data_IF_620465295871
#
_entry.id   IF_620465295871
#
_cell.length_a   1.000
_cell.length_b   1.000
_cell.length_c   1.000
_cell.angle_alpha   90.00
_cell.angle_beta   90.00
_cell.angle_gamma   90.00
#
_symmetry.space_group_name_H-M   'P 1'
#
loop_
_entity.id
_entity.type
_entity.pdbx_description
1 polymer ?
#
# COMPACT_ATOMS: atom_id res chain seq x y z
N UNK A 1 2.43 -10.30 7.07
CA UNK A 1 4.05 -9.88 6.60
C UNK A 1 3.51 -8.64 6.73
N UNK A 2 5.15 -8.22 6.85
CA UNK A 2 5.08 -6.57 7.02
C UNK A 2 5.96 -5.98 5.41
N UNK A 3 6.03 -4.49 5.97
CA UNK A 3 6.53 -3.85 4.68
C UNK A 3 8.21 -4.07 4.28
N UNK A 4 8.87 -4.43 5.22
CA UNK A 4 10.08 -4.61 5.40
C UNK A 4 10.26 -5.65 5.05
N UNK A 5 9.36 -7.25 5.26
CA UNK A 5 9.50 -8.01 4.23
C UNK A 5 9.35 -8.20 2.95
N UNK A 6 8.10 -7.56 2.72
CA UNK A 6 7.27 -7.05 0.88
C UNK A 6 8.39 -6.67 0.45
N UNK A 7 9.24 -5.51 1.00
CA UNK A 7 10.12 -4.93 0.17
C UNK A 7 11.24 -5.90 0.19
N UNK A 8 11.48 -6.28 1.18
CA UNK A 8 12.93 -6.99 0.71
C UNK A 8 12.99 -7.95 -0.43
N UNK A 9 11.16 -8.95 -0.49
CA UNK A 9 11.02 -10.18 -1.35
C UNK A 9 11.18 -9.63 -2.51
N UNK A 10 10.11 -8.10 -2.25
CA UNK A 10 10.05 -7.68 -4.37
C UNK A 10 11.72 -7.35 -4.83
N UNK A 11 12.27 -6.70 -4.12
CA UNK A 11 14.00 -6.84 -4.44
C UNK A 11 14.50 -8.26 -5.24
N UNK A 12 14.48 -8.85 -4.02
CA UNK A 12 15.06 -10.23 -4.63
C UNK A 12 14.41 -10.99 -5.57
N UNK A 13 12.94 -10.52 -5.47
CA UNK A 13 11.96 -11.32 -6.85
C UNK A 13 12.68 -10.50 -8.31
N UNK A 14 13.15 -9.09 -7.99
CA UNK A 14 13.28 -8.21 -9.25
C UNK A 14 14.52 -8.86 -9.93
N UNK A 15 15.13 -9.14 -8.95
CA UNK A 15 16.99 -9.28 -9.16
C UNK A 15 16.59 -10.92 -9.79
N UNK A 16 15.87 -12.00 -9.01
CA UNK A 16 16.51 -13.14 -10.14
C UNK A 16 15.77 -13.46 -10.78
N UNK A 17 14.55 -12.54 -11.68
CA UNK A 17 13.73 -12.58 -12.59
C UNK A 17 14.26 -11.07 -13.30
N UNK A 18 15.27 -11.03 -13.52
CA UNK A 18 16.19 -9.67 -14.32
C UNK A 18 15.81 -10.08 -16.17
N UNK A 19 15.47 -10.83 -16.25
CA UNK A 19 15.11 -11.04 -17.27
C UNK A 19 13.80 -10.43 -18.13
N UNK A 20 13.10 -10.45 -17.21
CA UNK A 20 11.65 -9.50 -17.05
C UNK A 20 11.53 -8.27 -16.29
N UNK A 21 12.88 -7.90 -15.61
CA UNK A 21 12.64 -6.45 -15.13
C UNK A 21 13.96 -5.75 -15.93
N UNK A 22 14.47 -6.01 -16.36
CA UNK A 22 15.44 -5.53 -17.34
C UNK A 22 15.36 -4.05 -17.29
N UNK A 23 15.90 -3.01 -16.92
CA UNK A 23 15.70 -2.13 -16.78
C UNK A 23 15.27 -1.06 -15.87
N UNK A 24 14.07 -1.83 -15.07
CA UNK A 24 12.92 -1.52 -14.87
C UNK A 24 14.05 -1.07 -13.08
N UNK A 25 13.96 0.30 -12.71
CA UNK A 25 14.37 0.97 -11.42
C UNK A 25 12.83 0.77 -10.87
N UNK A 26 13.19 0.43 -9.27
CA UNK A 26 12.29 -0.03 -8.30
C UNK A 26 12.74 1.17 -6.95
N UNK A 27 11.57 1.35 -6.56
CA UNK A 27 11.83 2.54 -5.12
C UNK A 27 11.18 2.39 -3.93
N UNK A 28 11.38 2.83 -2.71
CA UNK A 28 10.22 2.57 -1.98
C UNK A 28 9.81 3.66 -1.16
N UNK A 29 9.19 4.93 -1.63
CA UNK A 29 9.21 6.45 -1.29
C UNK A 29 8.52 6.44 -0.02
N UNK A 30 7.04 5.10 0.28
CA UNK A 30 7.07 5.10 1.61
C UNK A 30 7.10 3.72 1.98
N UNK A 31 7.41 3.46 3.24
CA UNK A 31 8.15 2.93 4.13
C UNK A 31 7.57 2.70 5.69
N UNK A 32 7.95 1.98 6.90
CA UNK A 32 7.61 2.05 7.67
C UNK A 32 7.48 3.00 8.79
N UNK A 33 8.56 3.75 8.23
CA UNK A 33 9.45 5.30 8.87
C UNK A 33 7.82 6.58 8.81
N UNK A 34 7.13 6.46 7.70
CA UNK A 34 6.11 7.05 7.75
C UNK A 34 5.14 7.07 8.65
N UNK A 35 4.40 8.24 8.68
CA UNK A 35 2.95 8.24 9.98
C UNK A 35 1.73 7.77 9.14
N UNK A 36 0.94 6.92 10.16
CA UNK A 36 0.17 6.74 9.71
C UNK A 36 -0.75 7.79 8.27
N UNK A 37 -1.67 7.17 7.84
CA UNK A 37 -2.48 7.80 6.79
C UNK A 37 -2.92 9.27 7.00
N UNK A 38 -4.12 8.92 8.44
CA UNK A 38 -4.68 10.09 9.08
C UNK A 38 -4.16 11.38 10.22
N UNK A 39 -2.35 11.25 9.46
CA UNK A 39 -1.72 11.68 10.06
C UNK A 39 -0.76 13.15 9.43
N UNK A 40 -1.61 14.27 9.26
CA UNK A 40 -1.19 15.14 8.33
C UNK A 40 -0.77 16.55 9.33
N UNK A 41 -0.07 16.31 10.27
CA UNK A 41 0.38 17.58 11.07
C UNK A 41 1.79 18.15 10.41
N UNK A 42 2.40 17.76 10.38
CA UNK A 42 3.61 17.82 9.21
C UNK A 42 3.45 17.24 7.63
N UNK A 43 3.31 18.48 6.95
CA UNK A 43 2.85 18.83 5.56
C UNK A 43 4.29 18.04 4.65
N UNK A 44 5.14 17.90 5.38
CA UNK A 44 6.66 17.40 4.96
C UNK A 44 6.47 15.97 4.78
N UNK A 45 5.51 15.20 5.85
CA UNK A 45 5.96 14.03 6.08
C UNK A 45 4.29 13.32 6.16
N UNK A 46 3.92 13.35 5.11
CA UNK A 46 2.41 12.62 4.89
C UNK A 46 2.54 11.31 4.61
N UNK A 47 1.59 10.36 5.56
CA UNK A 47 1.11 8.97 5.66
C UNK A 47 0.92 8.64 4.63
N UNK A 48 0.38 9.55 3.60
CA UNK A 48 -0.41 9.12 2.61
C UNK A 48 0.73 9.59 0.97
N UNK A 49 0.36 9.14 -0.07
CA UNK A 49 0.52 9.88 -1.53
C UNK A 49 -0.23 10.90 -1.50
N UNK A 50 -0.12 12.41 -2.02
CA UNK A 50 -0.97 13.53 -1.98
C UNK A 50 -0.47 14.01 -3.60
N UNK A 51 -1.58 14.95 -4.15
CA UNK A 51 -0.77 15.43 -5.57
C UNK A 51 0.27 16.37 -5.00
N UNK A 52 1.06 16.27 -6.44
CA UNK A 52 2.46 17.25 -6.00
C UNK A 52 4.02 16.49 -5.55
N UNK A 53 3.70 15.13 -4.86
CA UNK A 53 4.57 14.76 -4.21
C UNK A 53 6.04 13.97 -5.34
N UNK A 54 5.28 13.52 -6.53
CA UNK A 54 6.38 13.25 -7.34
C UNK A 54 5.79 11.79 -7.28
N UNK A 55 4.87 10.92 -6.87
CA UNK A 55 4.68 9.73 -6.33
C UNK A 55 3.59 9.07 -6.99
N UNK A 56 2.79 9.77 -6.81
CA UNK A 56 1.27 9.63 -7.45
C UNK A 56 1.02 9.45 -9.05
N UNK A 57 2.01 9.58 -9.77
CA UNK A 57 2.09 9.77 -11.12
C UNK A 57 2.66 8.18 -11.63
N UNK A 58 3.39 7.67 -10.56
CA UNK A 58 4.12 6.12 -11.10
C UNK A 58 3.15 5.13 -11.45
N UNK A 59 3.85 4.56 -11.97
CA UNK A 59 3.01 2.52 -11.30
C UNK A 59 4.10 2.06 -10.56
N UNK A 60 2.81 1.23 -9.72
CA UNK A 60 3.59 0.30 -8.92
C UNK A 60 2.62 -0.62 -7.66
N UNK A 61 2.60 -1.08 -6.47
CA UNK A 61 2.71 -1.48 -5.82
C UNK A 61 1.79 -0.57 -4.78
N UNK A 62 1.27 -0.98 -4.25
CA UNK A 62 0.65 -0.29 -3.32
C UNK A 62 -0.03 -0.86 -1.72
N UNK A 63 0.35 -1.00 -0.39
CA UNK A 63 0.09 -1.64 0.69
C UNK A 63 -0.76 -0.52 1.79
N UNK A 64 -1.33 -1.55 2.08
CA UNK A 64 -1.94 -1.08 3.66
C UNK A 64 -1.46 -1.83 4.87
N UNK A 65 -1.33 -1.41 5.57
CA UNK A 65 -0.71 -2.58 6.89
C UNK A 65 -1.76 -1.67 8.23
N UNK A 66 -2.06 -1.97 8.63
CA UNK A 66 -2.68 -2.38 10.51
C UNK A 66 -1.46 -1.59 11.32
N UNK A 67 -1.43 -0.93 12.46
CA UNK A 67 -0.39 -0.33 12.99
C UNK A 67 0.50 -1.14 13.97
N UNK A 68 0.26 -2.47 13.94
CA UNK A 68 1.29 -3.22 14.31
C UNK A 68 2.27 -4.22 12.91
N UNK A 69 2.17 -3.48 11.90
CA UNK A 69 2.82 -3.56 10.44
C UNK A 69 2.17 -4.55 10.01
N UNK A 70 1.28 -5.74 10.39
CA UNK A 70 0.93 -6.39 8.96
C UNK A 70 0.00 -5.96 8.29
N UNK A 71 0.64 -5.73 6.80
CA UNK A 71 -0.26 -6.09 5.52
C UNK A 71 -1.52 -6.49 5.79
N UNK A 72 -2.42 -5.53 5.68
CA UNK A 72 -4.08 -5.83 5.26
C UNK A 72 -4.61 -5.61 4.07
N UNK A 73 -3.87 -5.11 3.09
CA UNK A 73 -4.06 -4.94 1.80
C UNK A 73 -3.12 -5.20 0.69
N UNK A 74 -2.97 -5.54 -0.40
CA UNK A 74 -1.85 -5.70 -1.53
C UNK A 74 -2.83 -5.08 -2.90
N UNK A 75 -2.11 -3.37 -3.41
CA UNK A 75 -2.68 -3.54 -4.96
C UNK A 75 -2.39 -3.04 -5.48
N UNK A 76 -1.96 -3.11 -6.94
CA UNK A 76 -1.27 -2.16 -8.36
C UNK A 76 -1.80 -0.86 -8.88
N UNK A 77 -1.11 -0.63 -9.25
CA UNK A 77 -1.15 0.79 -9.93
C UNK A 77 0.03 0.58 -11.47
N UNK A 78 -1.06 0.07 -12.67
CA UNK A 78 -0.47 0.17 -14.02
C UNK A 78 -0.55 1.35 -15.32
N UNK A 79 -0.81 1.95 -14.42
CA UNK A 79 -1.02 3.39 -15.67
C UNK A 79 -0.75 4.64 -15.15
N UNK A 80 0.27 4.51 -14.24
CA UNK A 80 0.95 5.80 -13.94
C UNK A 80 -0.07 6.36 -12.65
N UNK A 81 -0.99 5.95 -11.82
CA UNK A 81 -2.06 6.59 -11.16
C UNK A 81 -2.17 5.73 -9.82
N UNK A 82 -0.99 5.85 -9.07
CA UNK A 82 -0.71 5.36 -7.73
C UNK A 82 -1.49 5.93 -7.07
N UNK A 83 -1.51 7.39 -7.39
CA UNK A 83 -2.69 8.43 -6.35
C UNK A 83 -4.11 7.95 -6.43
N UNK A 84 -4.46 7.80 -7.64
CA UNK A 84 -5.85 7.38 -7.80
C UNK A 84 -5.94 5.98 -7.40
N UNK A 85 -5.26 4.93 -7.38
CA UNK A 85 -5.37 3.34 -6.95
C UNK A 85 -5.28 3.85 -5.38
N UNK A 86 -4.85 4.25 -4.59
CA UNK A 86 -4.52 4.33 -3.05
C UNK A 86 -5.62 4.69 -2.85
N UNK A 87 -5.95 6.32 -3.19
CA UNK A 87 -7.25 6.57 -2.71
C UNK A 87 -8.40 6.06 -2.90
N UNK A 88 -8.42 5.74 -3.87
CA UNK A 88 -9.83 4.60 -4.26
C UNK A 88 -10.42 3.88 -3.49
N UNK A 89 -9.27 3.42 -2.81
CA UNK A 89 -9.63 2.21 -1.15
C UNK A 89 -9.78 3.20 -0.51
N UNK A 90 -9.38 4.27 0.64
CA UNK A 90 -10.09 5.08 1.65
C UNK A 90 -10.92 5.97 1.38
N UNK A 91 -10.90 6.70 0.27
CA UNK A 91 -12.25 8.50 -0.37
C UNK A 91 -11.55 9.07 0.32
N UNK A 92 -12.59 10.00 0.11
CA UNK A 92 -12.40 11.44 0.77
C UNK A 92 -12.63 11.62 2.34
N UNK A 93 -11.54 11.75 2.85
CA UNK A 93 -10.98 12.07 4.22
C UNK A 93 -12.08 13.23 5.23
N UNK A 94 -12.46 12.92 6.24
CA UNK A 94 -12.85 14.32 6.94
C UNK A 94 -11.99 14.44 7.99
N UNK A 95 -11.42 15.94 8.05
CA UNK A 95 -10.53 16.83 8.71
C UNK A 95 -11.16 16.96 10.19
N UNK A 96 -10.72 16.29 11.33
CA UNK A 96 -10.45 16.34 12.76
C UNK A 96 -9.81 17.79 13.42
N UNK A 97 -10.36 17.86 14.40
CA UNK A 97 -8.71 19.11 15.26
C UNK A 97 -7.22 18.37 14.79
N UNK A 98 -6.78 19.48 14.96
CA UNK A 98 -5.06 19.44 15.22
C UNK A 98 -4.61 18.43 13.73
N UNK A 99 -4.99 18.85 12.58
CA UNK A 99 -4.05 17.68 11.55
C UNK A 99 -3.98 16.62 11.45
N UNK A 100 -5.62 16.23 12.24
CA UNK A 100 -5.64 14.45 11.88
C UNK A 100 -6.77 14.71 10.97
N UNK A 101 -7.10 13.18 10.38
CA UNK A 101 -7.95 13.10 9.47
C UNK A 101 -8.74 11.68 9.89
N UNK A 102 -9.94 11.37 9.87
CA UNK A 102 -10.39 10.45 9.28
C UNK A 102 -11.09 9.76 7.81
N UNK A 103 -11.25 8.27 7.84
CA UNK A 103 -11.84 7.98 6.41
C UNK A 103 -13.15 7.34 6.84
N UNK A 104 -14.08 7.76 7.29
CA UNK A 104 -15.47 7.08 7.55
C UNK A 104 -16.05 6.51 6.13
N UNK A 105 -15.48 6.69 4.83
CA UNK A 105 -16.07 6.08 3.33
C UNK A 105 -15.36 5.46 2.97
N UNK A 106 -14.40 4.70 3.63
CA UNK A 106 -13.39 3.62 2.99
C UNK A 106 -14.41 2.53 2.31
N UNK A 107 -13.67 1.96 1.68
CA UNK A 107 -14.41 1.03 0.55
C UNK A 107 -13.40 -0.47 1.73
N UNK A 108 -12.63 -0.95 2.61
CA UNK A 108 -12.17 -1.46 3.06
C UNK A 108 -13.17 -2.41 4.02
N UNK A 109 -13.97 -2.79 3.48
CA UNK A 109 -15.24 -4.12 4.20
C UNK A 109 -14.88 -5.71 4.45
N UNK A 110 -14.96 -6.40 4.74
CA UNK A 110 -14.62 -7.66 4.97
C UNK A 110 -15.51 -8.44 6.27
N UNK A 111 -16.06 -9.51 6.16
CA UNK A 111 -17.48 -9.94 6.78
C UNK A 111 -16.53 -10.40 8.10
N UNK A 112 -15.43 -10.78 8.24
CA UNK A 112 -14.45 -11.55 9.40
C UNK A 112 -13.32 -10.66 9.57
N UNK A 113 -13.46 -9.11 9.35
CA UNK A 113 -12.75 -7.97 9.32
C UNK A 113 -12.77 -7.83 11.10
N UNK A 114 -11.52 -7.75 12.08
CA UNK A 114 -11.82 -7.60 13.46
C UNK A 114 -12.38 -6.15 13.65
N UNK A 115 -12.59 -5.78 14.69
CA UNK A 115 -13.73 -4.64 14.54
C UNK A 115 -12.43 -3.66 14.93
N UNK A 116 -11.15 -3.66 15.67
CA UNK A 116 -10.07 -2.76 15.71
C UNK A 116 -9.09 -2.84 14.57
N UNK A 117 -9.17 -3.61 13.49
CA UNK A 117 -8.92 -3.36 12.14
C UNK A 117 -9.51 -2.27 11.59
N UNK A 118 -10.77 -2.57 11.39
CA UNK A 118 -12.10 -1.60 10.89
C UNK A 118 -11.83 -0.19 11.59
N UNK A 119 -11.73 0.00 12.85
CA UNK A 119 -11.71 1.30 13.23
C UNK A 119 -10.07 1.81 13.34
N UNK A 120 -9.37 1.03 12.69
CA UNK A 120 -8.18 1.63 12.30
C UNK A 120 -7.94 2.14 10.90
N UNK A 121 -8.91 1.60 10.40
CA UNK A 121 -8.93 2.09 9.00
C UNK A 121 -10.12 3.66 8.79
N UNK A 122 -10.96 3.61 9.48
CA UNK A 122 -11.83 4.62 9.60
C UNK A 122 -10.91 5.38 10.22
N UNK A 123 -10.21 5.50 11.50
CA UNK A 123 -9.37 6.76 12.32
C UNK A 123 -8.15 6.94 11.63
N UNK A 124 -7.62 6.27 10.32
CA UNK A 124 -6.42 6.44 9.40
C UNK A 124 -5.43 6.45 10.47
N UNK A 125 -5.51 5.38 11.67
CA UNK A 125 -4.17 4.93 12.04
C UNK A 125 -3.56 3.72 11.21
N UNK A 126 -3.68 3.58 9.93
CA UNK A 126 -3.58 2.20 9.37
C UNK A 126 -2.59 2.96 8.43
N UNK A 127 -1.06 2.24 8.02
CA UNK A 127 0.05 2.60 7.10
C UNK A 127 -0.11 2.50 5.79
N UNK A 128 0.64 3.31 5.23
CA UNK A 128 1.17 3.13 3.15
C UNK A 128 1.93 2.76 2.98
N UNK A 129 2.75 1.53 2.54
CA UNK A 129 3.36 0.74 1.53
C UNK A 129 3.77 1.32 0.33
N UNK A 130 4.78 1.91 -0.34
CA UNK A 130 4.73 2.13 -2.12
C UNK A 130 5.53 1.35 -2.13
N UNK A 131 5.80 0.64 -3.46
CA UNK A 131 7.03 0.46 -4.31
C UNK A 131 6.75 0.87 -5.47
N UNK A 132 7.63 1.62 -6.23
CA UNK A 132 7.07 2.60 -7.46
C UNK A 132 8.20 1.64 -8.70
N UNK A 133 7.82 1.17 -9.76
CA UNK A 133 8.34 0.59 -10.27
C UNK A 133 8.68 1.80 -11.84
N UNK A 134 9.35 1.88 -12.49
CA UNK A 134 9.93 2.70 -13.80
C UNK A 134 8.97 2.45 -14.90
N UNK A 135 8.66 0.92 -15.25
CA UNK A 135 8.15 0.56 -16.02
C UNK A 135 6.77 -0.11 -15.47
N UNK A 136 5.54 0.05 -16.47
CA UNK A 136 4.45 -0.70 -16.18
C UNK A 136 3.94 -1.95 -15.87
N UNK A 137 4.80 -2.32 -17.47
CA UNK A 137 4.30 -4.20 -17.70
C UNK A 137 4.64 -4.56 -16.82
N UNK A 138 6.02 -5.19 -15.54
CA UNK A 138 5.88 -6.08 -14.81
C UNK A 138 5.44 -5.82 -13.81
N UNK A 139 4.46 -4.96 -13.29
CA UNK A 139 3.93 -4.71 -12.35
C UNK A 139 2.88 -5.51 -11.91
N UNK A 140 2.14 -6.36 -12.71
CA UNK A 140 1.03 -6.75 -12.13
C UNK A 140 2.10 -8.44 -11.95
N UNK A 141 2.92 -8.77 -12.44
CA UNK A 141 4.15 -9.89 -12.03
C UNK A 141 4.23 -10.18 -10.35
N UNK A 142 4.73 -8.59 -10.29
CA UNK A 142 5.33 -8.58 -8.48
C UNK A 142 4.22 -8.19 -7.50
N UNK A 143 2.56 -7.74 -8.07
CA UNK A 143 1.95 -7.83 -7.62
C UNK A 143 1.42 -9.37 -6.49
N UNK A 144 1.25 -10.09 -7.68
CA UNK A 144 0.88 -11.58 -7.96
C UNK A 144 2.28 -12.48 -6.97
N UNK A 145 3.01 -11.84 -7.23
CA UNK A 145 4.10 -12.81 -6.55
C UNK A 145 3.83 -12.35 -5.11
N UNK A 146 3.53 -10.80 -4.84
CA UNK A 146 3.68 -10.45 -3.17
C UNK A 146 2.47 -11.01 -2.82
N UNK A 147 0.94 -10.64 -3.18
CA UNK A 147 -0.28 -11.52 -2.65
C UNK A 147 0.23 -13.19 -2.72
N UNK A 148 0.47 -14.01 -3.45
CA UNK A 148 1.09 -15.39 -3.32
C UNK A 148 2.19 -15.49 -2.22
N UNK A 149 3.12 -14.94 -1.96
CA UNK A 149 3.98 -15.07 -0.84
C UNK A 149 3.74 -14.37 0.25
N UNK A 150 2.79 -13.86 0.36
CA UNK A 150 1.56 -13.68 1.89
C UNK A 150 0.78 -14.43 2.03
N UNK A 151 -0.14 -15.37 0.99
CA UNK A 151 -0.75 -16.12 0.89
C UNK A 151 -0.27 -17.82 1.62
N UNK A 152 1.19 -18.10 0.71
CA UNK A 152 2.25 -19.21 1.30
C UNK A 152 2.21 -19.15 2.82
N UNK A 153 2.97 -17.67 3.55
CA UNK A 153 3.32 -17.20 4.95
C UNK A 153 1.90 -17.75 5.89
N UNK A 154 1.09 -16.87 5.40
CA UNK A 154 -0.13 -16.77 6.28
C UNK A 154 -0.72 -17.76 5.84
N UNK A 155 -1.13 -19.05 5.11
CA UNK A 155 -2.50 -19.61 4.51
C UNK A 155 -3.70 -18.85 4.35
N UNK A 156 -3.31 -17.90 4.07
CA UNK A 156 -4.52 -17.04 3.80
C UNK A 156 -4.25 -15.58 2.78
N UNK A 157 -5.07 -14.62 1.86
CA UNK A 157 -4.86 -13.81 1.35
C UNK A 157 -4.46 -12.64 2.56
N UNK A 158 -4.00 -11.85 2.60
CA UNK A 158 -4.56 -10.19 3.18
C UNK A 158 -5.97 -9.83 3.51
N UNK A 159 -6.64 -9.57 4.78
CA UNK A 159 -7.22 -9.45 5.33
C UNK A 159 -8.80 -8.63 4.21
N UNK A 160 -8.21 -7.84 3.10
CA UNK A 160 -9.18 -6.78 2.88
C UNK A 160 -8.87 -7.80 0.70
N UNK A 161 -8.35 -8.05 0.55
CA UNK A 161 -7.78 -8.79 -0.83
C UNK A 161 -8.67 -10.21 -0.78
N UNK A 162 -9.63 -9.93 -1.62
CA UNK A 162 -10.87 -10.86 -1.79
C UNK A 162 -10.44 -12.15 -2.56
N UNK A 163 -9.06 -11.64 -3.85
CA UNK A 163 -8.69 -12.99 -5.07
C UNK A 163 -6.98 -12.17 -5.12
N UNK A 164 -6.34 -13.28 -5.74
CA UNK A 164 -4.56 -12.78 -6.33
C UNK A 164 -5.20 -11.85 -7.60
N UNK A 165 -4.96 -11.15 -7.62
CA UNK A 165 -4.28 -10.43 -9.21
C UNK A 165 -5.37 -9.32 -9.42
#
# INVERSE_FOLDING_TARGET
MNFQQAFTAAKEFTLKNNDVFQGVEISFPFDATRPPIGDWRDQRNLGIIVTGDGIGTNSGIYMYASPDGEIIYIGKATKNNLHQRAWGHINTPTELNAGMRTFPRHSFKHPKAPANITESVENGTIKLGVICLSKSEPVSLLEVYLQTLYLTIHKSLPLFNKQIG
#
